data_IF_754336647678
#
_entry.id   IF_754336647678
#
_cell.length_a   1.000
_cell.length_b   1.000
_cell.length_c   1.000
_cell.angle_alpha   90.00
_cell.angle_beta   90.00
_cell.angle_gamma   90.00
#
_symmetry.space_group_name_H-M   'P 1'
#
loop_
_entity.id
_entity.type
_entity.pdbx_description
1 polymer ?
#
# COMPACT_ATOMS: atom_id res chain seq x y z
N UNK A 1 -31.77 9.46 10.87
CA UNK A 1 -30.52 8.71 9.50
C UNK A 1 -29.84 9.79 9.64
N UNK A 2 -28.53 9.15 10.03
CA UNK A 2 -27.26 9.98 10.35
C UNK A 2 -26.72 10.39 8.90
N UNK A 3 -26.03 11.52 8.67
CA UNK A 3 -24.84 11.49 7.97
C UNK A 3 -23.41 10.96 7.90
N UNK A 4 -23.68 9.84 7.10
CA UNK A 4 -22.06 9.00 6.97
C UNK A 4 -21.30 9.56 6.52
N UNK A 5 -20.96 10.45 7.05
CA UNK A 5 -19.35 10.63 6.47
C UNK A 5 -18.59 9.94 6.29
N UNK A 6 -18.43 8.86 5.17
CA UNK A 6 -17.30 7.84 5.22
C UNK A 6 -16.28 8.76 4.27
N UNK A 7 -14.96 8.55 4.63
CA UNK A 7 -13.69 9.10 4.40
C UNK A 7 -13.57 8.47 2.82
N UNK A 8 -13.13 9.30 2.41
CA UNK A 8 -12.65 8.25 0.86
C UNK A 8 -10.88 8.40 0.75
N UNK A 9 -10.74 7.81 0.29
CA UNK A 9 -9.06 7.52 -0.34
C UNK A 9 -9.08 7.27 -1.64
N UNK A 10 -8.26 7.55 -2.40
CA UNK A 10 -8.32 7.59 -3.85
C UNK A 10 -6.28 7.15 -4.06
N UNK A 11 -6.11 6.37 -4.49
CA UNK A 11 -5.05 6.63 -5.38
C UNK A 11 -4.84 5.26 -6.53
N UNK A 12 -3.49 5.74 -7.13
CA UNK A 12 -3.37 5.20 -8.29
C UNK A 12 -2.10 4.84 -8.61
N UNK A 13 -1.43 3.78 -9.10
CA UNK A 13 -0.12 3.35 -9.41
C UNK A 13 -0.24 2.59 -10.60
N UNK A 14 0.97 3.20 -11.82
CA UNK A 14 1.07 2.30 -12.84
C UNK A 14 1.82 0.93 -12.77
N UNK A 15 1.83 0.15 -13.89
CA UNK A 15 2.75 -1.12 -13.47
C UNK A 15 3.84 -0.79 -13.85
N UNK A 16 5.18 -1.58 -12.88
CA UNK A 16 6.26 -1.59 -13.16
C UNK A 16 7.13 -2.64 -13.24
N UNK A 17 7.92 -2.41 -14.56
CA UNK A 17 8.63 -3.92 -15.44
C UNK A 17 9.88 -3.28 -15.06
N UNK A 18 10.77 -4.57 -14.24
CA UNK A 18 12.67 -4.26 -14.24
C UNK A 18 13.00 -4.86 -15.40
N UNK A 19 13.79 -4.25 -15.90
CA UNK A 19 14.46 -4.56 -16.96
C UNK A 19 15.86 -5.19 -16.80
N UNK A 20 16.57 -4.69 -15.78
CA UNK A 20 18.18 -4.95 -15.04
C UNK A 20 18.21 -4.79 -14.06
N UNK A 21 18.94 -5.63 -13.27
CA UNK A 21 18.62 -5.24 -11.61
C UNK A 21 20.15 -6.20 -10.51
N UNK A 22 20.08 -5.91 -9.62
CA UNK A 22 21.09 -6.40 -8.61
C UNK A 22 20.42 -6.05 -7.54
N UNK A 23 20.30 -7.43 -6.72
CA UNK A 23 19.67 -7.43 -5.07
C UNK A 23 20.63 -7.55 -4.01
N UNK A 24 19.75 -6.34 -3.36
CA UNK A 24 20.84 -5.66 -2.32
C UNK A 24 19.89 -5.97 -0.88
N UNK A 25 19.86 -7.27 -0.16
CA UNK A 25 19.61 -8.53 0.43
C UNK A 25 20.02 -8.70 2.12
N UNK A 26 21.62 -7.66 2.21
CA UNK A 26 22.20 -8.02 3.00
C UNK A 26 21.37 -7.57 4.18
N UNK A 27 20.96 -7.03 4.59
CA UNK A 27 19.91 -6.77 6.32
C UNK A 27 18.90 -7.40 6.57
N UNK A 28 18.78 -7.62 7.74
CA UNK A 28 17.51 -8.44 7.99
C UNK A 28 16.40 -7.79 7.79
N UNK A 29 16.47 -6.27 8.11
CA UNK A 29 15.09 -5.41 8.21
C UNK A 29 14.90 -5.21 6.96
N UNK A 30 13.36 -5.87 5.93
CA UNK A 30 12.68 -5.74 4.81
C UNK A 30 12.53 -4.19 4.25
N UNK A 31 12.65 -3.29 5.06
CA UNK A 31 12.67 -1.71 4.72
C UNK A 31 13.93 -0.95 4.28
N UNK A 32 15.41 -2.16 4.44
CA UNK A 32 16.60 -1.18 4.29
C UNK A 32 17.23 -2.43 3.23
N UNK A 33 16.25 -3.53 2.67
CA UNK A 33 16.31 -4.51 1.48
C UNK A 33 16.19 -3.58 0.32
N UNK A 34 16.20 -4.39 -0.61
CA UNK A 34 15.86 -3.80 -2.05
C UNK A 34 16.68 -4.21 -3.46
N UNK A 35 16.35 -3.16 -4.74
CA UNK A 35 17.21 -3.54 -5.69
C UNK A 35 18.09 -2.40 -6.34
N UNK A 36 19.36 -2.67 -6.86
CA UNK A 36 19.52 -1.68 -8.21
C UNK A 36 19.55 -1.67 -9.48
N UNK A 37 19.17 -0.76 -10.43
CA UNK A 37 18.73 -1.32 -11.55
C UNK A 37 18.24 0.10 -12.61
N UNK A 38 17.80 -0.59 -13.48
CA UNK A 38 16.49 0.33 -14.46
C UNK A 38 15.14 -0.44 -15.05
N UNK A 39 14.80 0.39 -15.23
CA UNK A 39 13.20 -0.44 -15.70
C UNK A 39 11.75 0.48 -16.44
N UNK A 40 10.92 -0.07 -16.58
CA UNK A 40 9.74 1.44 -17.22
C UNK A 40 8.73 1.53 -16.54
N UNK A 41 7.69 2.41 -16.45
CA UNK A 41 7.03 2.60 -16.01
C UNK A 41 5.46 2.43 -17.15
N UNK A 42 4.48 1.47 -16.89
CA UNK A 42 3.31 1.62 -17.78
C UNK A 42 2.21 2.74 -17.09
N UNK A 43 1.27 2.92 -17.81
CA UNK A 43 0.39 3.67 -17.31
C UNK A 43 -0.86 2.45 -16.86
N UNK A 44 -1.11 1.77 -17.57
CA UNK A 44 -1.86 0.63 -16.66
C UNK A 44 -1.13 0.09 -15.44
N UNK A 45 -2.43 -0.02 -14.19
CA UNK A 45 -1.54 -0.67 -13.45
C UNK A 45 -2.92 -0.52 -11.93
N UNK A 46 -2.60 -0.46 -11.09
CA UNK A 46 -3.72 -0.42 -10.19
C UNK A 46 -4.23 0.73 -9.37
N UNK A 47 -5.39 0.66 -8.97
CA UNK A 47 -5.99 1.64 -8.44
C UNK A 47 -6.39 0.97 -7.06
N UNK A 48 -6.58 1.78 -5.95
CA UNK A 48 -7.06 1.30 -4.56
C UNK A 48 -7.93 3.04 -3.68
N UNK A 49 -9.04 2.27 -3.63
CA UNK A 49 -9.59 3.21 -2.77
C UNK A 49 -10.22 2.39 -1.25
N UNK A 50 -9.90 3.51 -0.14
CA UNK A 50 -10.31 3.65 0.98
C UNK A 50 -11.04 4.02 1.50
N UNK A 51 -11.91 3.15 2.05
CA UNK A 51 -13.02 3.62 2.43
C UNK A 51 -12.65 3.61 4.31
N UNK A 52 -12.75 4.88 5.50
CA UNK A 52 -12.89 5.00 6.72
C UNK A 52 -14.12 5.03 6.95
N UNK A 53 -14.61 4.20 7.89
CA UNK A 53 -15.98 4.10 9.03
C UNK A 53 -15.98 4.71 10.27
N UNK A 54 -16.39 5.03 10.81
CA UNK A 54 -16.83 4.95 12.39
C UNK A 54 -16.74 3.97 13.31
N UNK A 55 -16.19 3.02 14.14
CA UNK A 55 -16.13 1.98 14.26
C UNK A 55 -14.92 1.46 15.34
N UNK A 56 -14.66 0.08 15.53
CA UNK A 56 -13.83 -0.38 16.06
C UNK A 56 -12.16 -0.50 14.62
N UNK A 57 -11.72 -0.90 15.13
CA UNK A 57 -10.32 -0.94 14.12
C UNK A 57 -10.66 -2.33 13.81
N UNK A 58 -10.49 -2.35 12.24
CA UNK A 58 -10.39 -3.53 11.25
C UNK A 58 -9.77 -3.20 9.93
N UNK A 59 -8.84 -3.85 9.21
CA UNK A 59 -8.95 -3.84 7.75
C UNK A 59 -9.56 -5.30 6.93
N UNK A 60 -10.54 -4.57 6.10
CA UNK A 60 -11.20 -5.37 5.28
C UNK A 60 -10.13 -5.33 3.61
N UNK A 61 -9.68 -6.22 3.14
CA UNK A 61 -9.23 -5.71 1.60
C UNK A 61 -10.24 -6.59 0.97
N UNK A 62 -10.35 -6.21 -0.48
CA UNK A 62 -11.30 -6.71 -1.39
C UNK A 62 -10.70 -6.63 -2.79
N UNK A 63 -10.20 -8.11 -3.97
CA UNK A 63 -9.94 -7.39 -4.77
C UNK A 63 -10.90 -7.66 -5.60
N UNK A 64 -10.75 -6.38 -6.30
CA UNK A 64 -12.11 -6.71 -7.89
C UNK A 64 -12.02 -7.66 -9.02
N UNK A 65 -10.59 -7.52 -9.34
CA UNK A 65 -10.31 -8.26 -10.77
C UNK A 65 -8.82 -9.15 -10.69
N UNK A 66 -8.20 -8.98 -9.53
CA UNK A 66 -7.37 -10.33 -9.37
C UNK A 66 -7.17 -10.83 -8.39
N UNK A 67 -6.54 -11.95 -7.95
CA UNK A 67 -6.71 -12.68 -6.90
C UNK A 67 -4.84 -11.86 -5.96
N UNK A 68 -5.00 -11.53 -5.01
CA UNK A 68 -4.28 -10.99 -3.98
C UNK A 68 -3.95 -11.75 -2.33
N UNK A 69 -3.41 -11.28 -1.52
CA UNK A 69 -2.67 -11.54 -0.20
C UNK A 69 -3.05 -10.33 0.78
N UNK A 70 -4.03 -10.41 1.39
CA UNK A 70 -4.57 -9.59 2.33
C UNK A 70 -3.31 -8.80 3.38
N UNK A 71 -2.77 -10.45 3.87
CA UNK A 71 -1.87 -10.52 4.89
C UNK A 71 -0.63 -9.55 4.57
N UNK A 72 -0.29 -9.09 3.20
CA UNK A 72 0.85 -7.99 2.58
C UNK A 72 1.04 -7.20 3.02
N UNK A 73 -0.82 -6.29 3.42
CA UNK A 73 -1.05 -5.16 3.63
C UNK A 73 -1.03 -4.83 4.99
N UNK A 74 -1.25 -5.45 5.55
CA UNK A 74 -0.80 -5.04 7.24
C UNK A 74 0.47 -4.74 7.85
N UNK A 75 1.59 -5.36 7.30
CA UNK A 75 3.09 -4.87 7.59
C UNK A 75 3.28 -3.04 7.13
N UNK A 76 2.26 -3.27 5.53
CA UNK A 76 2.87 -1.83 4.44
C UNK A 76 1.69 -0.62 6.04
N UNK A 77 0.82 -1.09 6.32
CA UNK A 77 0.05 0.03 7.24
C UNK A 77 0.77 0.13 8.71
N UNK A 78 1.19 -1.10 9.32
CA UNK A 78 2.11 -0.66 10.41
C UNK A 78 3.62 0.02 10.28
N UNK A 79 3.76 -0.09 9.45
CA UNK A 79 5.02 0.77 8.71
C UNK A 79 4.79 2.45 8.86
N UNK A 80 3.40 2.22 7.99
CA UNK A 80 3.16 3.77 7.83
C UNK A 80 2.53 4.69 9.08
N UNK A 81 2.06 3.32 9.71
CA UNK A 81 1.41 4.12 11.23
C UNK A 81 2.85 4.03 12.27
N UNK A 82 3.68 3.67 12.14
CA UNK A 82 5.07 3.92 12.68
C UNK A 82 5.77 5.04 12.19
N UNK A 83 5.75 5.60 10.86
CA UNK A 83 6.84 6.40 10.30
C UNK A 83 6.15 7.89 10.24
N UNK A 84 5.11 8.27 10.75
CA UNK A 84 4.45 9.53 10.59
C UNK A 84 3.11 9.45 12.28
N UNK A 85 3.82 9.84 13.00
CA UNK A 85 3.26 10.35 14.38
C UNK A 85 1.82 11.27 13.77
N UNK A 86 1.03 10.71 15.31
CA UNK A 86 -0.16 11.35 14.65
C UNK A 86 -0.46 13.03 14.62
N UNK A 87 -0.83 13.13 13.44
CA UNK A 87 -1.26 14.82 13.56
C UNK A 87 -1.92 14.82 14.83
N UNK A 88 -2.06 15.66 15.93
CA UNK A 88 -3.11 15.73 16.94
C UNK A 88 -3.82 17.04 16.27
N UNK A 89 -4.95 16.50 16.15
CA UNK A 89 -6.37 17.57 15.63
C UNK A 89 -6.64 18.63 16.74
#
# INVERSE_FOLDING_TARGET
MGHMSAFLGRGECGGHVTLLFTVSDEVEDPIEQGSLGAGLCVEDGVEVVAFGEPGEIGLKITFETTQGDSGLYEPVLDTLVGRYPRREA
#
